data_IF_681024673836
#
_entry.id   IF_681024673836
#
_cell.length_a   1.000
_cell.length_b   1.000
_cell.length_c   1.000
_cell.angle_alpha   90.00
_cell.angle_beta   90.00
_cell.angle_gamma   90.00
#
_symmetry.space_group_name_H-M   'P 1'
#
loop_
_entity.id
_entity.type
_entity.pdbx_description
1 polymer ?
#
# COMPACT_ATOMS: atom_id res chain seq x y z
N UNK A 1 16.01 -11.80 7.55
CA UNK A 1 16.97 -11.12 7.77
C UNK A 1 18.04 -11.80 7.65
N UNK A 2 19.20 -11.47 8.00
CA UNK A 2 20.64 -12.07 7.50
C UNK A 2 20.80 -12.91 8.79
N UNK A 3 21.29 -13.94 8.78
CA UNK A 3 21.61 -14.85 9.72
C UNK A 3 23.18 -14.18 10.10
N UNK A 4 24.28 -13.58 9.56
CA UNK A 4 25.27 -12.38 10.04
C UNK A 4 24.61 -11.48 11.11
N UNK A 5 25.05 -11.37 11.62
CA UNK A 5 24.51 -10.33 12.86
C UNK A 5 24.94 -9.11 12.58
N UNK A 6 25.86 -8.66 11.94
CA UNK A 6 26.51 -7.63 11.45
C UNK A 6 25.84 -7.09 10.51
N UNK A 7 25.78 -8.04 9.27
CA UNK A 7 24.67 -7.58 8.51
C UNK A 7 23.22 -7.10 8.49
N UNK A 8 22.83 -7.99 9.28
CA UNK A 8 21.51 -7.80 10.10
C UNK A 8 21.54 -6.41 11.07
N UNK A 9 22.11 -5.90 11.49
CA UNK A 9 22.11 -4.98 12.70
C UNK A 9 22.25 -3.84 11.76
N UNK A 10 23.01 -3.80 10.38
CA UNK A 10 23.05 -2.32 9.75
C UNK A 10 22.05 -2.60 8.94
N UNK A 11 21.59 -3.42 8.79
CA UNK A 11 19.77 -3.14 7.55
C UNK A 11 18.58 -3.01 8.58
N UNK A 12 18.96 -3.26 9.85
CA UNK A 12 17.83 -3.06 11.17
C UNK A 12 18.15 -1.54 10.83
N UNK A 13 19.52 -0.81 11.19
CA UNK A 13 19.58 0.93 11.48
C UNK A 13 18.99 1.59 10.08
N UNK A 14 19.49 0.60 8.70
CA UNK A 14 19.43 2.05 7.86
C UNK A 14 17.82 1.72 7.45
N UNK A 15 17.04 0.89 7.56
CA UNK A 15 15.38 0.75 7.29
C UNK A 15 14.99 1.48 8.28
N UNK A 16 15.11 1.53 9.92
CA UNK A 16 14.66 2.15 10.83
C UNK A 16 15.20 4.12 11.06
N UNK A 17 16.23 4.45 10.40
CA UNK A 17 16.73 5.58 10.30
C UNK A 17 15.86 6.14 9.38
N UNK A 18 16.06 5.32 8.14
CA UNK A 18 15.27 5.94 6.94
C UNK A 18 13.88 6.02 7.23
N UNK A 19 12.90 5.36 7.90
CA UNK A 19 11.84 5.54 8.35
C UNK A 19 11.73 6.70 9.26
N UNK A 20 12.79 7.01 10.41
CA UNK A 20 12.16 8.22 11.12
C UNK A 20 12.65 9.37 10.52
N UNK A 21 13.60 9.77 9.58
CA UNK A 21 13.55 10.82 8.88
C UNK A 21 12.43 10.85 7.98
N UNK A 22 12.33 10.10 6.48
CA UNK A 22 11.60 10.69 5.75
C UNK A 22 10.22 9.62 5.40
N UNK A 23 10.73 8.49 6.18
CA UNK A 23 9.49 7.64 6.17
C UNK A 23 9.65 6.68 4.64
N UNK A 24 10.14 6.85 3.87
CA UNK A 24 10.71 6.10 2.79
C UNK A 24 11.92 5.43 2.42
N UNK A 25 11.97 4.21 1.88
CA UNK A 25 12.98 3.26 1.73
C UNK A 25 13.07 2.68 0.48
N UNK A 26 13.90 2.27 -0.53
CA UNK A 26 14.08 1.75 -1.90
C UNK A 26 14.52 0.63 -1.15
N UNK A 27 14.10 -0.79 -1.42
CA UNK A 27 14.71 -2.28 -1.03
C UNK A 27 15.04 -3.17 -1.89
N UNK A 28 16.18 -3.60 -1.98
CA UNK A 28 16.75 -4.86 -2.74
C UNK A 28 16.50 -6.03 -2.17
N UNK A 29 16.41 -7.06 -2.80
CA UNK A 29 16.55 -8.58 -2.48
C UNK A 29 15.01 -9.15 -1.56
N UNK A 30 14.23 -8.52 -2.39
CA UNK A 30 12.89 -8.92 -1.66
C UNK A 30 12.45 -10.30 -2.48
N UNK A 31 11.03 -11.10 -1.87
CA UNK A 31 11.02 -12.43 -2.35
C UNK A 31 10.39 -12.64 -3.96
N UNK A 32 10.12 -11.34 -4.55
CA UNK A 32 9.22 -11.48 -5.69
C UNK A 32 10.73 -11.72 -6.93
N UNK A 33 10.69 -12.65 -7.47
CA UNK A 33 11.50 -12.60 -8.84
C UNK A 33 10.96 -11.74 -10.11
N UNK A 34 12.24 -11.54 -10.78
CA UNK A 34 12.23 -11.12 -11.99
C UNK A 34 10.51 -12.05 -13.28
N UNK A 35 10.93 -13.11 -12.99
CA UNK A 35 9.49 -13.91 -14.10
C UNK A 35 8.43 -13.46 -13.40
N UNK A 36 7.53 -13.53 -12.50
CA UNK A 36 6.71 -13.20 -11.37
C UNK A 36 5.92 -11.99 -11.87
N UNK A 37 7.35 -11.18 -11.42
CA UNK A 37 7.12 -9.43 -12.29
C UNK A 37 6.73 -8.84 -13.19
N UNK A 38 7.32 -9.75 -14.53
CA UNK A 38 6.91 -9.61 -15.76
C UNK A 38 5.61 -9.89 -15.98
N UNK A 39 5.17 -11.68 -15.46
CA UNK A 39 4.09 -12.26 -15.92
C UNK A 39 2.98 -11.29 -15.09
N UNK A 40 2.90 -10.70 -13.94
CA UNK A 40 2.10 -9.97 -13.00
C UNK A 40 1.49 -8.86 -13.61
N UNK A 41 2.62 -8.10 -14.44
CA UNK A 41 2.74 -6.77 -15.38
C UNK A 41 1.84 -7.15 -16.48
N UNK A 42 2.43 -8.12 -17.21
CA UNK A 42 1.36 -8.41 -18.22
C UNK A 42 -0.19 -9.07 -18.01
N UNK A 43 -0.16 -9.87 -17.19
CA UNK A 43 -1.69 -9.92 -16.45
C UNK A 43 -2.52 -8.55 -16.24
N UNK A 44 -2.15 -7.91 -15.59
CA UNK A 44 -2.73 -6.95 -15.24
C UNK A 44 -2.67 -5.96 -16.81
N UNK A 45 -1.90 -5.15 -17.49
CA UNK A 45 -2.61 -5.24 -18.75
C UNK A 45 -3.44 -5.97 -19.52
N UNK A 46 -3.36 -7.25 -19.54
CA UNK A 46 -4.35 -8.23 -20.10
C UNK A 46 -5.85 -7.86 -19.49
N UNK A 47 -5.92 -7.56 -18.04
CA UNK A 47 -7.50 -7.43 -17.38
C UNK A 47 -7.59 -5.92 -17.62
N UNK A 48 -6.69 -4.61 -18.11
CA UNK A 48 -7.43 -3.71 -18.17
C UNK A 48 -7.30 -3.72 -19.30
N UNK A 49 -6.82 -3.57 -20.49
CA UNK A 49 -7.25 -3.88 -21.89
C UNK A 49 -9.00 -4.70 -21.96
N UNK A 50 -9.25 -6.17 -20.94
CA UNK A 50 -10.97 -6.50 -21.02
C UNK A 50 -11.81 -5.29 -21.27
N UNK A 51 -12.56 -5.37 -22.48
CA UNK A 51 -13.92 -4.46 -22.58
C UNK A 51 -14.62 -4.35 -21.58
N UNK A 52 -15.06 -2.32 -21.51
CA UNK A 52 -15.80 -1.82 -20.03
C UNK A 52 -16.65 -2.30 -19.30
N UNK A 53 -17.64 -3.35 -20.14
CA UNK A 53 -18.50 -4.25 -19.53
C UNK A 53 -18.09 -5.57 -18.44
N UNK A 54 -17.08 -5.96 -19.41
CA UNK A 54 -16.70 -6.89 -18.41
C UNK A 54 -15.99 -6.71 -16.89
N UNK A 55 -15.21 -5.72 -17.47
CA UNK A 55 -14.48 -5.14 -15.83
C UNK A 55 -15.76 -4.71 -14.92
N UNK A 56 -16.61 -3.90 -15.42
CA UNK A 56 -17.13 -3.26 -14.09
C UNK A 56 -18.76 -4.45 -14.30
N UNK A 57 -18.26 -5.99 -14.85
CA UNK A 57 -19.04 -7.37 -14.14
C UNK A 57 -18.58 -7.40 -13.11
N UNK A 58 -16.72 -7.15 -12.42
CA UNK A 58 -16.39 -7.44 -11.66
C UNK A 58 -16.65 -5.76 -10.11
N UNK A 59 -17.39 -5.39 -10.20
CA UNK A 59 -17.53 -4.74 -9.35
C UNK A 59 -18.40 -5.03 -8.24
N UNK A 60 -18.32 -5.08 -6.74
CA UNK A 60 -18.76 -5.49 -6.22
C UNK A 60 -19.68 -4.25 -5.69
N UNK A 61 -21.21 -4.28 -5.19
CA UNK A 61 -21.93 -3.16 -4.45
C UNK A 61 -21.55 -3.52 -3.17
N UNK A 62 -21.38 -2.03 -2.54
CA UNK A 62 -21.74 -2.40 -0.78
C UNK A 62 -20.21 -2.29 0.05
N UNK A 63 -19.46 -2.74 -0.54
CA UNK A 63 -18.02 -3.42 0.19
C UNK A 63 -17.00 -2.18 -0.07
N UNK A 64 -17.35 -0.97 -0.62
CA UNK A 64 -16.71 0.26 -0.30
C UNK A 64 -15.47 -0.31 -1.73
N UNK A 65 -15.64 -0.64 -2.28
CA UNK A 65 -14.37 -1.41 -3.33
C UNK A 65 -13.08 -2.18 -2.94
N UNK A 66 -13.20 -2.65 -1.66
CA UNK A 66 -12.12 -3.55 -1.33
C UNK A 66 -11.85 -4.83 -1.62
N UNK A 67 -12.66 -5.26 -2.72
CA UNK A 67 -12.13 -6.37 -3.57
C UNK A 67 -12.82 -6.06 -4.97
N UNK A 68 -11.91 -6.70 -6.12
CA UNK A 68 -12.63 -6.82 -7.40
C UNK A 68 -12.12 -5.23 -7.66
N UNK A 69 -13.18 -4.91 -8.90
CA UNK A 69 -12.50 -4.35 -9.67
C UNK A 69 -13.52 -2.80 -9.34
N UNK A 70 -12.66 -1.47 -9.48
CA UNK A 70 -13.13 0.18 -9.24
C UNK A 70 -13.19 0.44 -10.23
N UNK A 71 -13.63 1.31 -10.89
CA UNK A 71 -13.92 2.04 -11.58
C UNK A 71 -12.93 3.72 -12.02
N UNK A 72 -12.53 4.07 -13.41
CA UNK A 72 -11.97 5.16 -13.35
C UNK A 72 -12.53 6.56 -12.74
N UNK A 73 -11.55 7.35 -11.95
CA UNK A 73 -12.72 8.40 -11.64
C UNK A 73 -13.46 7.94 -10.07
N UNK A 74 -13.59 7.21 -9.69
CA UNK A 74 -14.41 6.49 -8.59
C UNK A 74 -13.88 7.30 -7.18
N UNK A 75 -12.62 6.96 -7.25
CA UNK A 75 -11.83 7.10 -5.58
C UNK A 75 -11.19 8.58 -6.14
N UNK A 76 -11.52 9.22 -4.70
CA UNK A 76 -10.40 10.80 -4.53
C UNK A 76 -9.97 10.92 -3.34
N UNK A 77 -9.44 12.08 -3.35
CA UNK A 77 -8.62 12.18 -2.03
C UNK A 77 -9.66 13.34 -1.09
N UNK A 78 -9.16 13.07 -0.27
CA UNK A 78 -10.18 13.93 1.08
C UNK A 78 -10.43 15.11 0.90
N UNK A 79 -11.67 15.70 0.63
CA UNK A 79 -11.44 17.38 0.43
C UNK A 79 -11.72 17.41 -1.08
N UNK A 80 -11.27 16.59 -2.03
CA UNK A 80 -11.71 16.75 -3.18
C UNK A 80 -12.73 16.64 -4.29
N UNK A 81 -13.06 17.21 -5.17
CA UNK A 81 -14.41 16.74 -6.09
C UNK A 81 -14.56 16.19 -7.19
N UNK A 82 -12.82 16.61 -7.42
CA UNK A 82 -12.32 15.97 -9.05
C UNK A 82 -12.35 14.12 -8.58
N UNK A 83 -12.05 13.52 -9.18
CA UNK A 83 -11.87 11.72 -8.64
C UNK A 83 -10.05 11.62 -9.80
N UNK A 84 -9.47 11.07 -9.32
CA UNK A 84 -8.09 10.71 -9.31
C UNK A 84 -8.44 9.68 -11.25
N UNK A 85 -7.57 10.33 -11.68
CA UNK A 85 -7.41 9.41 -13.28
C UNK A 85 -6.23 8.05 -13.24
N UNK A 86 -7.68 7.06 -12.51
CA UNK A 86 -7.15 5.70 -12.34
C UNK A 86 -8.53 5.14 -12.15
N UNK A 87 -8.33 3.70 -12.36
CA UNK A 87 -9.03 2.96 -12.60
C UNK A 87 -7.88 1.29 -11.79
N UNK A 88 -8.69 0.89 -11.07
CA UNK A 88 -7.48 0.03 -10.00
C UNK A 88 -8.37 -1.90 -9.76
N UNK A 89 -7.31 -3.05 -9.51
CA UNK A 89 -8.43 -4.04 -8.91
C UNK A 89 -7.52 -4.20 -7.45
N UNK A 90 -8.34 -4.78 -6.94
CA UNK A 90 -8.39 -5.56 -5.39
C UNK A 90 -8.34 -6.92 -5.09
N UNK A 91 -6.55 -7.82 -4.85
CA UNK A 91 -6.72 -8.92 -3.88
C UNK A 91 -6.47 -8.49 -2.87
N UNK A 92 -7.57 -9.17 -1.89
CA UNK A 92 -7.44 -8.97 -0.83
C UNK A 92 -7.36 -10.41 0.01
N UNK A 93 -6.92 -10.23 1.68
CA UNK A 93 -6.19 -11.40 2.42
C UNK A 93 -6.83 -12.75 1.80
N UNK A 94 -5.86 -13.82 1.96
CA UNK A 94 -6.43 -15.23 1.65
C UNK A 94 -6.70 -16.06 2.64
N UNK A 95 -7.32 -15.95 3.84
CA UNK A 95 -7.29 -16.33 4.97
C UNK A 95 -8.14 -17.83 4.75
N UNK A 96 -7.99 -18.47 6.18
CA UNK A 96 -8.34 -19.77 6.20
C UNK A 96 -9.32 -19.63 6.48
N UNK A 97 -10.45 -20.69 6.47
CA UNK A 97 -11.79 -20.66 7.41
C UNK A 97 -11.69 -20.88 8.93
N UNK A 98 -10.83 -21.55 8.94
CA UNK A 98 -10.80 -21.24 10.74
C UNK A 98 -10.21 -20.14 11.65
N UNK A 99 -9.69 -19.11 10.60
CA UNK A 99 -9.57 -17.65 11.13
C UNK A 99 -10.71 -16.86 11.62
N UNK A 100 -10.70 -16.16 12.38
CA UNK A 100 -12.12 -15.62 13.37
C UNK A 100 -11.77 -14.84 12.45
N UNK A 101 -10.93 -14.00 11.60
CA UNK A 101 -11.06 -13.24 10.56
C UNK A 101 -11.68 -13.64 9.14
N UNK A 102 -12.11 -14.72 8.87
CA UNK A 102 -12.76 -15.11 7.88
C UNK A 102 -13.65 -14.71 7.53
N UNK A 103 -14.86 -14.49 8.32
CA UNK A 103 -15.79 -13.87 7.82
C UNK A 103 -16.06 -12.01 7.98
N UNK A 104 -14.53 -11.26 8.21
CA UNK A 104 -14.77 -9.97 8.49
C UNK A 104 -14.25 -9.50 7.23
N UNK A 105 -13.85 -10.36 6.32
CA UNK A 105 -13.33 -9.34 4.88
C UNK A 105 -14.32 -10.31 3.83
N UNK A 106 -14.42 -9.40 2.76
CA UNK A 106 -15.02 -10.01 2.15
C UNK A 106 -14.22 -10.96 1.07
N UNK A 107 -14.56 -11.87 0.49
CA UNK A 107 -13.99 -12.93 -0.36
C UNK A 107 -13.23 -12.33 -1.85
N UNK A 108 -12.27 -12.95 -1.82
CA UNK A 108 -11.29 -12.88 -3.39
C UNK A 108 -12.68 -12.75 -4.48
N UNK A 109 -12.35 -12.34 -5.23
CA UNK A 109 -13.13 -12.23 -6.78
C UNK A 109 -12.34 -12.54 -7.80
N UNK A 110 -12.78 -14.29 -8.25
CA UNK A 110 -11.65 -14.59 -9.35
C UNK A 110 -12.39 -14.16 -11.35
N UNK A 111 -11.28 -13.67 -11.87
CA UNK A 111 -11.18 -13.21 -13.15
C UNK A 111 -11.60 -14.31 -13.64
N UNK A 112 -13.13 -14.16 -14.80
CA UNK A 112 -13.24 -15.79 -15.32
C UNK A 112 -12.79 -15.69 -16.76
N UNK A 113 -12.47 -14.79 -17.23
CA UNK A 113 -11.41 -14.50 -18.74
C UNK A 113 -9.95 -14.42 -18.92
N UNK A 114 -9.79 -14.54 -17.66
CA UNK A 114 -8.55 -14.50 -17.34
C UNK A 114 -8.06 -15.18 -15.87
N UNK A 115 -7.40 -17.00 -16.08
CA UNK A 115 -7.77 -17.59 -14.87
C UNK A 115 -5.59 -17.27 -14.11
N UNK A 116 -5.24 -17.03 -15.36
CA UNK A 116 -3.57 -16.75 -15.05
C UNK A 116 -3.88 -15.38 -14.10
N UNK A 117 -4.63 -14.33 -14.28
CA UNK A 117 -4.41 -13.25 -13.26
C UNK A 117 -4.14 -13.81 -11.74
N UNK A 118 -5.76 -14.66 -11.56
CA UNK A 118 -5.94 -14.93 -10.27
C UNK A 118 -4.81 -15.62 -9.76
N UNK A 119 -4.12 -16.73 -10.15
CA UNK A 119 -2.90 -17.45 -9.81
C UNK A 119 -1.92 -16.23 -9.60
N UNK A 120 -1.02 -15.79 -10.46
CA UNK A 120 -0.26 -14.54 -10.89
C UNK A 120 -0.42 -13.81 -9.56
N UNK A 121 -1.55 -12.96 -9.42
CA UNK A 121 -2.30 -11.91 -8.14
C UNK A 121 -1.90 -12.08 -7.28
N UNK A 122 -2.39 -13.91 -6.59
CA UNK A 122 -2.31 -14.65 -5.50
C UNK A 122 -0.81 -14.79 -4.75
N UNK A 123 0.13 -15.03 -6.34
CA UNK A 123 1.70 -15.93 -5.96
C UNK A 123 2.34 -14.50 -5.55
N UNK A 124 2.05 -13.16 -6.29
CA UNK A 124 2.77 -12.08 -5.86
C UNK A 124 2.37 -11.57 -4.69
N UNK A 125 0.88 -11.27 -4.36
CA UNK A 125 0.76 -10.90 -2.73
C UNK A 125 1.15 -11.85 -1.98
N UNK A 126 1.47 -12.97 -1.89
CA UNK A 126 2.29 -13.92 -1.07
C UNK A 126 3.36 -13.87 -0.48
N UNK A 127 3.96 -13.54 -1.92
CA UNK A 127 6.02 -12.68 -1.86
C UNK A 127 5.81 -11.26 -1.37
N UNK A 128 4.78 -10.32 -1.82
CA UNK A 128 4.97 -8.83 -1.04
C UNK A 128 5.00 -9.03 0.72
N UNK A 129 3.51 -10.25 1.07
CA UNK A 129 3.66 -10.20 2.63
C UNK A 129 4.89 -10.61 3.39
N UNK A 130 4.99 -12.04 2.85
CA UNK A 130 6.68 -11.98 2.76
C UNK A 130 7.75 -11.24 3.23
N UNK A 131 7.84 -10.75 2.45
CA UNK A 131 8.72 -9.78 2.20
C UNK A 131 8.48 -8.30 3.03
N UNK A 132 7.38 -7.76 3.47
CA UNK A 132 6.51 -7.10 4.60
C UNK A 132 6.42 -7.50 6.09
N UNK A 133 6.38 -8.87 6.10
CA UNK A 133 6.58 -9.36 7.25
C UNK A 133 8.19 -9.69 7.63
N UNK A 134 9.36 -9.66 6.89
CA UNK A 134 10.10 -9.57 7.13
C UNK A 134 10.97 -7.81 7.28
N UNK A 135 10.44 -7.34 6.71
CA UNK A 135 10.30 -5.49 6.89
C UNK A 135 10.12 -5.10 8.75
N UNK A 136 9.17 -5.84 8.55
CA UNK A 136 8.02 -5.32 9.85
C UNK A 136 8.85 -5.63 11.31
N UNK A 137 9.49 -6.99 11.16
CA UNK A 137 10.75 -7.95 12.03
C UNK A 137 11.62 -6.71 11.89
N UNK A 138 12.12 -6.11 11.14
CA UNK A 138 13.87 -5.21 11.15
C UNK A 138 13.21 -4.29 11.69
N UNK A 139 11.85 -3.23 11.75
CA UNK A 139 11.26 -2.31 12.59
C UNK A 139 11.06 -2.44 13.87
N UNK A 140 10.70 -4.05 14.22
CA UNK A 140 10.76 -3.98 15.71
C UNK A 140 11.73 -4.29 16.73
N UNK A 141 12.78 -4.77 15.90
CA UNK A 141 14.36 -4.62 16.58
C UNK A 141 14.39 -3.15 16.29
N UNK A 142 14.46 -2.22 15.35
CA UNK A 142 14.79 -1.19 15.51
C UNK A 142 14.52 -0.25 17.00
N UNK A 143 12.75 -0.84 17.28
CA UNK A 143 11.77 -0.01 18.42
C UNK A 143 12.55 -0.79 19.22
N UNK A 144 13.18 -1.36 19.75
CA UNK A 144 13.61 -2.19 20.70
C UNK A 144 12.84 -3.34 20.98
N UNK A 145 11.58 -4.00 20.34
CA UNK A 145 10.98 -5.08 20.58
C UNK A 145 11.39 -5.84 20.08
N UNK A 146 10.82 -7.03 20.37
CA UNK A 146 10.80 -8.85 20.15
C UNK A 146 10.78 -8.55 18.72
N UNK A 147 11.65 -9.56 17.85
CA UNK A 147 11.45 -9.28 16.16
C UNK A 147 10.00 -9.91 15.68
N UNK A 148 9.83 -10.63 16.36
CA UNK A 148 8.51 -11.20 16.03
C UNK A 148 7.28 -10.46 16.55
N UNK A 149 7.49 -9.30 17.03
CA UNK A 149 6.15 -8.75 17.69
C UNK A 149 5.12 -8.26 16.37
N UNK A 150 5.56 -7.97 15.25
CA UNK A 150 4.08 -7.98 14.62
C UNK A 150 3.67 -9.17 13.64
N UNK A 151 4.26 -9.74 13.82
CA UNK A 151 4.00 -11.72 12.99
C UNK A 151 2.31 -11.87 12.99
N UNK A 152 2.18 -11.76 15.02
CA UNK A 152 0.90 -11.70 15.08
C UNK A 152 -0.51 -11.05 14.44
N UNK A 153 0.26 -9.75 14.08
CA UNK A 153 -0.83 -9.05 13.53
C UNK A 153 -0.62 -8.60 12.01
N UNK A 154 0.16 -8.75 11.57
CA UNK A 154 0.52 -9.60 9.81
C UNK A 154 -0.49 -10.49 9.50
N UNK A 155 -0.38 -11.74 10.58
CA UNK A 155 -0.93 -13.05 10.01
C UNK A 155 -2.21 -12.73 9.85
N UNK A 156 -2.78 -13.23 8.81
CA UNK A 156 -4.93 -12.45 8.97
C UNK A 156 -4.87 -11.34 8.47
N UNK A 157 -3.68 -10.34 8.62
CA UNK A 157 -4.50 -9.18 8.68
C UNK A 157 -4.89 -8.48 6.90
N UNK A 158 -5.60 -7.40 7.30
CA UNK A 158 -6.75 -7.38 6.11
C UNK A 158 -5.79 -6.21 4.97
N UNK A 159 -4.41 -7.12 4.19
CA UNK A 159 -3.71 -6.44 3.54
C UNK A 159 -4.23 -6.46 1.94
N UNK A 160 -4.29 -5.37 1.28
CA UNK A 160 -4.62 -5.65 0.02
C UNK A 160 -3.20 -5.15 -0.83
N UNK A 161 -3.40 -6.08 -2.62
CA UNK A 161 -2.41 -6.16 -3.07
C UNK A 161 -3.01 -5.13 -4.46
N UNK A 162 -3.24 -3.83 -4.93
CA UNK A 162 -3.66 -2.65 -5.61
C UNK A 162 -2.95 -2.91 -7.01
N UNK A 163 -2.87 -4.16 -8.11
CA UNK A 163 -2.92 -3.15 -9.54
C UNK A 163 -3.87 -1.93 -9.54
N UNK A 164 -3.01 -1.28 -10.47
CA UNK A 164 -3.43 0.61 -10.65
C UNK A 164 -3.34 0.99 -12.00
N UNK A 165 -4.23 1.29 -12.92
CA UNK A 165 -4.08 1.79 -14.38
C UNK A 165 -4.19 3.22 -14.36
N UNK A 166 -2.81 3.85 -14.92
CA UNK A 166 -3.74 5.25 -15.03
C UNK A 166 -3.43 5.40 -16.98
N UNK A 167 -4.84 5.44 -17.41
CA UNK A 167 -5.24 5.41 -18.44
C UNK A 167 -4.48 6.52 -19.51
N UNK A 168 -4.11 6.72 -20.67
CA UNK A 168 -3.82 7.72 -21.25
C UNK A 168 -4.57 8.99 -21.20
N UNK A 169 -4.00 10.00 -20.63
CA UNK A 169 -4.92 11.14 -20.38
C UNK A 169 -5.40 11.98 -22.13
N UNK A 170 -6.66 11.94 -22.59
CA UNK A 170 -6.75 11.81 -23.94
C UNK A 170 -7.50 13.70 -23.92
N UNK A 171 -7.59 14.35 -22.83
CA UNK A 171 -8.16 15.75 -22.95
C UNK A 171 -7.15 16.86 -21.65
N UNK A 172 -7.48 18.05 -21.58
CA UNK A 172 -6.62 18.66 -20.40
C UNK A 172 -7.42 18.16 -19.14
N UNK A 173 -6.43 17.58 -18.34
CA UNK A 173 -6.98 17.26 -16.96
C UNK A 173 -7.57 17.97 -16.01
N UNK A 174 -7.86 19.51 -16.33
CA UNK A 174 -8.31 20.80 -15.45
C UNK A 174 -7.18 20.73 -14.06
N UNK A 175 -8.03 19.92 -12.84
CA UNK A 175 -7.21 19.97 -12.63
C UNK A 175 -7.03 18.80 -11.41
N UNK A 176 -7.56 17.46 -12.22
CA UNK A 176 -7.57 16.60 -11.94
C UNK A 176 -6.05 15.81 -11.69
N UNK A 177 -5.52 15.31 -11.07
CA UNK A 177 -4.11 14.13 -11.50
C UNK A 177 -4.26 12.87 -11.10
N UNK A 178 -3.01 12.36 -11.25
CA UNK A 178 -2.90 10.63 -11.11
C UNK A 178 -3.44 10.11 -10.13
N UNK A 179 -3.09 10.91 -9.08
CA UNK A 179 -3.10 10.10 -7.02
C UNK A 179 -2.95 11.67 -6.46
N UNK A 180 -4.14 12.16 -5.93
CA UNK A 180 -3.26 13.72 -5.20
C UNK A 180 -3.18 13.13 -4.16
N UNK A 181 -2.61 14.00 -3.67
CA UNK A 181 -1.23 14.04 -2.24
C UNK A 181 -2.02 13.62 -1.03
N UNK A 182 -1.49 12.00 -0.46
CA UNK A 182 -2.31 11.68 0.91
C UNK A 182 -1.41 11.19 1.43
N UNK A 183 -1.22 10.64 2.60
CA UNK A 183 -0.57 9.59 3.34
C UNK A 183 -1.27 8.19 3.55
N UNK A 184 -0.86 6.81 3.52
CA UNK A 184 -1.39 5.79 3.22
C UNK A 184 -2.19 4.97 4.70
N UNK A 185 -2.76 4.43 5.03
CA UNK A 185 -3.64 4.52 5.95
C UNK A 185 -2.67 3.07 6.88
N UNK A 186 -2.44 2.12 6.16
CA UNK A 186 -1.65 0.72 6.52
C UNK A 186 -0.69 1.01 7.53
N UNK A 187 -0.03 0.05 7.94
CA UNK A 187 1.62 -0.20 8.39
C UNK A 187 2.23 0.15 7.43
N UNK A 188 2.62 -0.13 6.51
CA UNK A 188 3.46 -0.07 5.46
C UNK A 188 3.36 -0.47 4.22
N UNK A 189 3.46 0.43 3.38
CA UNK A 189 3.01 0.24 1.55
C UNK A 189 4.23 -0.27 1.01
N UNK A 190 4.37 -1.74 0.18
CA UNK A 190 5.39 -1.77 -0.65
C UNK A 190 4.87 -1.85 -2.02
N UNK A 191 5.58 -0.68 -2.92
CA UNK A 191 5.33 -0.65 -4.24
C UNK A 191 6.19 -0.89 -5.03
N UNK A 192 5.77 -2.14 -5.80
CA UNK A 192 6.82 -2.91 -7.02
C UNK A 192 6.89 -1.40 -8.17
N UNK A 193 8.08 -1.72 -8.57
CA UNK A 193 8.51 -0.30 -9.19
C UNK A 193 7.93 -0.03 -10.49
N UNK A 194 7.03 1.15 -10.04
CA UNK A 194 6.49 1.81 -11.36
C UNK A 194 6.82 1.50 -12.57
N UNK A 195 6.65 0.97 -13.91
CA UNK A 195 6.72 1.68 -14.59
C UNK A 195 6.10 3.45 -15.25
N UNK A 196 7.22 3.60 -14.87
CA UNK A 196 7.21 5.50 -15.37
C UNK A 196 7.38 6.03 -14.26
N UNK A 197 7.75 7.81 -14.17
CA UNK A 197 7.35 8.64 -13.43
C UNK A 197 6.61 9.21 -12.72
N UNK A 198 6.52 10.04 -12.02
CA UNK A 198 5.57 10.66 -11.22
C UNK A 198 5.40 10.51 -9.29
N UNK A 199 5.54 9.50 -9.37
CA UNK A 199 5.42 9.04 -7.90
C UNK A 199 6.52 10.36 -6.96
N UNK A 200 5.96 10.90 -6.24
CA UNK A 200 6.43 12.71 -5.59
C UNK A 200 6.26 12.01 -3.74
N UNK A 201 7.42 12.48 -3.15
CA UNK A 201 7.17 12.31 -1.71
C UNK A 201 7.10 14.08 -1.02
N UNK A 202 6.59 14.49 0.07
CA UNK A 202 6.95 15.83 0.35
C UNK A 202 7.83 15.67 1.81
N UNK A 203 8.84 16.35 1.23
CA UNK A 203 10.23 16.50 2.64
C UNK A 203 9.71 17.10 3.66
N UNK A 204 10.18 17.13 4.69
CA UNK A 204 9.75 17.84 6.07
C UNK A 204 10.17 19.56 5.43
N UNK A 205 10.87 19.84 4.71
CA UNK A 205 10.41 21.65 4.11
C UNK A 205 9.39 21.72 3.41
N UNK A 206 8.06 21.27 3.29
CA UNK A 206 7.16 21.20 2.62
C UNK A 206 7.59 20.55 0.77
N UNK A 207 8.75 20.64 0.55
CA UNK A 207 9.47 20.37 -1.09
C UNK A 207 8.47 18.98 -1.66
N UNK A 208 8.62 19.06 -2.86
CA UNK A 208 8.68 17.64 -3.69
C UNK A 208 9.42 17.09 -3.84
N UNK A 209 9.78 15.90 -3.91
CA UNK A 209 10.94 15.29 -3.99
C UNK A 209 10.64 13.80 -5.14
N UNK A 210 11.19 13.89 -6.40
CA UNK A 210 10.35 12.33 -6.90
C UNK A 210 11.48 11.27 -6.39
N UNK A 211 10.42 10.08 -5.84
CA UNK A 211 10.79 8.71 -5.24
C UNK A 211 10.95 7.81 -6.85
N UNK A 212 12.12 7.82 -6.96
CA UNK A 212 13.27 6.83 -7.98
C UNK A 212 13.08 5.45 -7.11
N UNK A 213 12.94 4.37 -7.86
CA UNK A 213 13.52 2.53 -7.39
C UNK A 213 13.82 2.45 -8.78
N UNK A 214 15.40 1.63 -8.57
CA UNK A 214 15.48 0.45 -10.36
C UNK A 214 14.54 -0.18 -9.93
N UNK A 215 14.79 -0.95 -11.05
CA UNK A 215 14.16 -1.72 -11.72
C UNK A 215 13.95 -3.29 -10.52
N UNK A 216 14.62 -3.27 -10.10
CA UNK A 216 15.12 -4.93 -9.02
C UNK A 216 14.53 -4.47 -7.32
N UNK A 217 13.75 -2.93 -7.21
CA UNK A 217 13.59 -2.32 -6.06
C UNK A 217 12.26 -2.04 -5.67
N UNK A 218 11.78 -2.35 -4.48
CA UNK A 218 10.74 -2.00 -3.96
C UNK A 218 10.81 -0.69 -3.77
N UNK A 219 10.11 0.69 -3.76
CA UNK A 219 9.61 0.94 -2.60
C UNK A 219 8.97 1.32 -1.44
N UNK A 220 9.35 1.24 0.16
CA UNK A 220 8.37 1.04 0.81
C UNK A 220 8.56 2.03 1.95
N UNK A 221 7.02 2.24 1.96
CA UNK A 221 7.00 3.81 2.99
C UNK A 221 6.20 3.24 4.30
N UNK A 222 6.14 4.11 5.11
CA UNK A 222 5.77 3.88 6.60
C UNK A 222 3.80 4.27 6.34
N UNK A 223 2.76 3.65 6.55
CA UNK A 223 1.63 4.14 7.00
C UNK A 223 1.38 4.62 8.08
N UNK A 224 -0.51 5.56 8.16
CA UNK A 224 -0.78 6.29 9.59
C UNK A 224 -0.93 5.67 10.83
N UNK A 225 -0.97 3.76 10.27
CA UNK A 225 -1.53 3.31 11.44
C UNK A 225 0.17 3.04 12.11
N UNK A 226 0.73 2.26 11.56
CA UNK A 226 2.31 2.30 12.18
C UNK A 226 2.91 3.45 13.49
N UNK A 227 2.82 4.87 11.83
CA UNK A 227 3.07 6.17 12.54
C UNK A 227 2.35 6.46 13.72
N UNK A 228 1.21 6.06 14.18
CA UNK A 228 0.21 6.02 15.01
C UNK A 228 1.04 5.57 16.41
N UNK A 229 0.90 4.24 16.13
CA UNK A 229 1.61 2.81 17.17
C UNK A 229 3.02 3.34 17.16
N UNK A 230 4.21 4.14 16.66
CA UNK A 230 5.03 4.39 17.16
C UNK A 230 5.28 5.93 17.47
N UNK A 231 4.05 6.60 17.87
CA UNK A 231 4.19 7.89 18.31
C UNK A 231 4.72 8.91 17.35
N UNK A 232 4.66 8.80 16.35
CA UNK A 232 4.71 9.36 14.93
C UNK A 232 6.53 9.65 15.04
N UNK A 233 7.35 8.43 15.74
CA UNK A 233 8.53 8.18 16.45
C UNK A 233 9.26 7.66 14.09
N UNK A 234 8.50 6.76 13.58
CA UNK A 234 7.92 6.44 12.20
C UNK A 234 7.18 7.03 11.52
N UNK A 235 7.56 7.62 10.27
CA UNK A 235 6.51 9.17 9.45
C UNK A 235 6.24 8.42 8.19
N UNK A 236 4.70 8.44 8.54
CA UNK A 236 4.13 8.64 7.27
C UNK A 236 4.06 9.90 7.06
N UNK A 237 4.79 9.55 5.79
CA UNK A 237 5.03 11.26 4.95
C UNK A 237 3.85 10.94 3.63
N UNK A 238 3.24 12.17 3.13
CA UNK A 238 2.58 12.63 2.04
C UNK A 238 3.13 12.14 1.19
N UNK A 239 2.48 11.93 -0.24
CA UNK A 239 3.01 11.40 -1.13
C UNK A 239 2.01 11.49 -2.29
N UNK A 240 2.05 11.69 -3.68
CA UNK A 240 0.81 12.29 -4.67
C UNK A 240 1.92 11.22 -5.78
N UNK A 241 1.11 11.16 -6.85
CA UNK A 241 1.44 10.65 -8.56
C UNK A 241 0.95 11.76 -9.02
N UNK A 242 1.84 12.65 -10.16
CA UNK A 242 1.93 13.87 -10.44
C UNK A 242 0.99 12.96 -12.21
N UNK A 243 0.45 13.91 -12.98
CA UNK A 243 0.25 13.94 -14.45
C UNK A 243 1.88 13.78 -15.00
N UNK A 244 2.32 12.90 -16.22
CA UNK A 244 3.22 13.39 -16.92
C UNK A 244 3.61 14.43 -17.59
N UNK A 245 4.03 14.79 -18.05
CA UNK A 245 4.89 15.94 -18.95
C UNK A 245 3.75 15.76 -20.71
N UNK A 246 3.48 16.62 -21.09
CA UNK A 246 2.08 16.56 -22.60
C UNK A 246 2.59 15.81 -23.54
N UNK A 247 3.86 15.00 -23.90
CA UNK A 247 4.34 14.52 -24.42
C UNK A 247 3.90 13.09 -24.43
N UNK A 248 4.14 12.61 -23.46
CA UNK A 248 3.50 11.31 -22.60
C UNK A 248 2.15 11.08 -22.41
N UNK A 249 1.22 12.06 -22.22
CA UNK A 249 -0.24 11.62 -22.26
C UNK A 249 -0.73 10.46 -22.91
N UNK A 250 -0.14 10.24 -23.95
CA UNK A 250 -0.74 9.28 -24.64
C UNK A 250 0.02 7.90 -24.28
N UNK A 251 0.40 8.00 -23.27
CA UNK A 251 0.73 6.41 -22.34
C UNK A 251 0.26 6.21 -21.32
N UNK A 252 0.00 5.16 -21.40
CA UNK A 252 -0.82 4.49 -19.99
C UNK A 252 0.66 3.75 -18.57
N UNK A 253 0.12 4.35 -17.55
CA UNK A 253 1.29 3.77 -16.38
C UNK A 253 0.49 2.78 -16.15
N UNK A 254 1.07 1.77 -15.19
CA UNK A 254 0.78 0.98 -14.53
C UNK A 254 1.58 1.08 -12.81
N UNK A 255 0.77 0.55 -11.67
CA UNK A 255 1.44 0.88 -10.46
C UNK A 255 1.00 -0.57 -9.69
N UNK A 256 1.90 -1.14 -8.74
CA UNK A 256 0.89 -2.23 -7.78
C UNK A 256 1.81 -1.84 -6.61
N UNK A 257 0.81 -1.37 -5.85
CA UNK A 257 1.13 -0.81 -4.79
C UNK A 257 0.45 -2.15 -3.26
N UNK A 258 1.07 -3.02 -2.86
CA UNK A 258 0.49 -3.68 -1.62
C UNK A 258 0.88 -3.17 -0.41
N UNK A 259 -0.47 -2.98 0.37
CA UNK A 259 -0.89 -2.05 1.54
C UNK A 259 -0.74 -3.11 2.18
N UNK A 260 -0.47 -3.29 3.51
CA UNK A 260 -0.38 -4.33 4.74
C UNK A 260 -0.67 -3.54 5.74
N UNK A 261 -2.23 -4.10 6.07
CA UNK A 261 -2.61 -4.01 7.33
C UNK A 261 -2.44 -4.70 8.17
N UNK A 262 -2.72 -4.58 9.60
CA UNK A 262 -3.18 -5.69 10.93
C UNK A 262 -3.79 -5.91 10.59
N UNK A 263 -4.60 -7.24 11.52
CA UNK A 263 -5.79 -7.34 11.45
C UNK A 263 -6.51 -6.42 12.70
N UNK A 264 -7.89 -6.70 12.08
CA UNK A 264 -8.87 -5.56 12.76
C UNK A 264 -8.53 -5.41 14.24
N UNK A 265 -8.49 -5.93 15.09
CA UNK A 265 -8.19 -5.87 16.65
C UNK A 265 -6.58 -5.58 17.45
N UNK A 266 -6.07 -5.46 16.55
CA UNK A 266 -4.65 -4.91 17.18
C UNK A 266 -4.93 -3.24 17.33
N UNK A 267 -4.49 -2.97 18.75
CA UNK A 267 -4.38 -2.10 19.02
C UNK A 267 -3.35 -0.94 18.58
N UNK A 268 -3.35 0.10 18.12
CA UNK A 268 -2.56 1.14 17.98
C UNK A 268 -2.53 1.84 18.94
N UNK A 269 -2.36 1.68 20.29
CA UNK A 269 -2.14 2.19 21.32
C UNK A 269 -0.16 3.21 20.73
N UNK A 270 -0.08 3.90 21.36
CA UNK A 270 1.55 4.61 21.58
C UNK A 270 2.10 3.85 22.11
N UNK A 271 3.16 3.19 21.75
CA UNK A 271 4.51 2.25 22.22
C UNK A 271 5.16 2.75 23.09
N UNK A 272 4.94 2.21 24.18
CA UNK A 272 5.89 3.12 26.10
C UNK A 272 7.13 3.28 25.55
N UNK A 273 7.76 2.59 24.77
CA UNK A 273 9.25 3.30 24.64
C UNK A 273 9.01 4.29 23.37
N UNK A 274 7.94 4.93 22.74
CA UNK A 274 8.06 5.74 22.01
C UNK A 274 7.42 7.09 23.04
N UNK A 275 7.35 7.32 23.81
CA UNK A 275 6.81 8.46 24.65
C UNK A 275 7.58 8.84 25.86
N UNK A 276 7.93 9.92 25.76
CA UNK A 276 8.96 10.38 26.99
C UNK A 276 8.77 12.30 26.94
N UNK A 277 9.06 12.61 27.48
CA UNK A 277 9.43 14.18 28.08
C UNK A 277 9.16 15.19 26.56
N UNK A 278 9.91 14.30 25.39
CA UNK A 278 10.15 15.54 24.49
C UNK A 278 8.96 15.05 23.64
N UNK A 279 8.34 13.43 23.65
CA UNK A 279 7.52 13.64 22.54
C UNK A 279 6.63 12.40 23.30
N UNK A 280 5.63 13.49 23.89
CA UNK A 280 4.15 13.21 24.94
C UNK A 280 3.57 11.99 23.92
N UNK A 281 2.70 11.32 24.82
CA UNK A 281 1.64 10.00 23.88
C UNK A 281 0.92 11.59 22.98
N UNK A 282 0.53 11.12 21.78
CA UNK A 282 0.34 12.18 20.40
C UNK A 282 -1.38 11.49 19.95
N UNK A 283 -1.63 10.25 20.31
CA UNK A 283 -2.87 9.76 19.84
C UNK A 283 -3.66 9.16 20.92
N UNK A 284 -5.01 8.91 20.54
CA UNK A 284 -5.90 8.58 21.62
C UNK A 284 -5.47 6.98 21.35
N UNK A 285 -6.40 5.97 22.13
CA UNK A 285 -6.36 4.62 21.67
C UNK A 285 -7.44 4.30 20.78
N UNK A 286 -7.19 3.34 19.81
CA UNK A 286 -8.34 2.64 18.81
C UNK A 286 -7.42 1.46 18.35
N UNK A 287 -8.61 0.84 17.53
CA UNK A 287 -8.09 -0.67 17.33
C UNK A 287 -8.00 0.28 15.48
N UNK A 288 -7.20 -0.87 14.70
CA UNK A 288 -6.65 -0.74 13.55
C UNK A 288 -7.88 -1.26 13.03
N UNK A 289 -9.11 -1.93 12.87
CA UNK A 289 -10.18 -1.92 12.45
C UNK A 289 -11.14 -0.46 12.52
N UNK A 290 -11.37 -0.03 13.44
CA UNK A 290 -12.62 1.55 13.73
C UNK A 290 -11.37 2.70 13.04
N UNK A 291 -9.99 2.79 13.38
CA UNK A 291 -8.95 3.53 12.68
C UNK A 291 -9.58 3.48 10.95
N UNK A 292 -9.23 2.02 10.07
CA UNK A 292 -9.44 2.09 9.09
C UNK A 292 -11.21 2.25 8.70
N UNK A 293 -12.06 2.01 9.54
CA UNK A 293 -13.46 2.44 9.47
C UNK A 293 -13.37 4.23 8.95
N UNK A 294 -12.78 4.80 10.62
CA UNK A 294 -13.25 6.31 10.50
C UNK A 294 -12.41 7.21 8.97
N UNK A 295 -11.22 6.43 8.46
CA UNK A 295 -10.86 6.45 7.27
C UNK A 295 -11.68 6.25 6.26
N UNK A 296 -12.28 4.89 5.91
CA UNK A 296 -13.20 4.79 5.03
C UNK A 296 -14.40 5.77 4.61
N UNK A 297 -15.09 6.37 5.66
CA UNK A 297 -16.05 7.14 5.93
C UNK A 297 -15.35 9.02 5.74
N UNK A 298 -14.41 9.21 5.86
CA UNK A 298 -13.50 10.40 5.57
C UNK A 298 -13.30 10.66 3.82
N UNK A 299 -12.67 9.26 3.51
CA UNK A 299 -12.80 9.03 2.02
C UNK A 299 -14.18 9.19 1.40
N UNK A 300 -15.11 9.25 2.27
CA UNK A 300 -16.90 8.95 1.65
C UNK A 300 -17.05 7.70 0.63
N UNK A 301 -15.73 6.39 0.83
CA UNK A 301 -16.41 5.24 0.68
C UNK A 301 -17.08 4.30 1.39
N UNK A 302 -16.98 4.99 2.46
CA UNK A 302 -18.82 4.00 3.44
C UNK A 302 -19.40 5.31 4.08
N UNK A 303 -20.97 5.12 3.95
CA UNK A 303 -22.16 6.17 4.42
C UNK A 303 -22.27 6.06 5.79
N UNK A 304 -22.05 7.32 7.02
CA UNK A 304 -22.12 6.71 8.58
C UNK A 304 -23.59 6.44 8.39
#
# INVERSE_FOLDING_TARGET
LSDDPKRKQKFVNEIGSAFEDIGFVALKGHFLDDQLVDELYGEIRNFFALPLETKHSYEIPGIGGQRGYVSFGTEHAKGRKEGDLKEFWHFGQYVSEDSKYASEYPENVEVKELPRFNVVGKEAYQMLEKTGVYVLRALALHLGLDEFYFDQYAKDGNSILRPIHYPPITSEPANAIRAAAHGDINLITLLMGAQGKGLQVQNHNGVWIDAIAEPDELVINVGDMLSRHTNNKLKSTIHQVVNPPRELWGTSRYSIPFFMHPVSDMKLDCLENCIDAENPKKFEDITAGAYLYERLVDLGLIKK
#
